data_IF_569597229423
#
_entry.id   IF_569597229423
#
_cell.length_a   1.000
_cell.length_b   1.000
_cell.length_c   1.000
_cell.angle_alpha   90.00
_cell.angle_beta   90.00
_cell.angle_gamma   90.00
#
_symmetry.space_group_name_H-M   'P 1'
#
loop_
_entity.id
_entity.type
_entity.pdbx_description
1 polymer ?
#
# COMPACT_ATOMS: atom_id res chain seq x y z
N UNK A 1 11.00 -13.98 -16.85
CA UNK A 1 11.61 -13.87 -15.75
C UNK A 1 10.82 -13.76 -14.56
N UNK A 2 11.36 -14.59 -13.12
CA UNK A 2 10.71 -14.72 -12.29
C UNK A 2 10.95 -12.93 -11.54
N UNK A 3 10.22 -12.77 -10.72
CA UNK A 3 10.50 -11.02 -10.43
C UNK A 3 10.67 -11.75 -8.77
N UNK A 4 11.96 -11.64 -7.99
CA UNK A 4 11.96 -11.71 -6.87
C UNK A 4 11.44 -10.65 -6.15
N UNK A 5 11.02 -11.57 -4.52
CA UNK A 5 10.12 -10.46 -3.75
C UNK A 5 11.03 -9.37 -3.08
N UNK A 6 10.30 -8.37 -2.68
CA UNK A 6 11.05 -7.05 -2.26
C UNK A 6 11.89 -7.64 -1.71
N UNK A 7 13.29 -6.98 -2.05
CA UNK A 7 14.49 -7.00 -1.08
C UNK A 7 14.79 -5.65 -0.81
N UNK A 8 14.41 -5.81 0.71
CA UNK A 8 15.20 -4.73 1.89
C UNK A 8 16.62 -5.20 1.59
N UNK A 9 17.31 -4.16 1.23
CA UNK A 9 18.64 -4.18 1.07
C UNK A 9 19.00 -2.84 1.58
N UNK A 10 20.59 -2.63 1.84
CA UNK A 10 21.19 -1.36 2.54
C UNK A 10 21.09 -0.59 1.04
N UNK A 11 21.11 -1.00 -0.10
CA UNK A 11 21.27 -0.44 -1.34
C UNK A 11 19.93 0.01 -1.80
N UNK A 12 18.65 -0.32 -1.04
CA UNK A 12 17.48 0.35 -1.48
C UNK A 12 16.68 1.09 -0.70
N UNK A 13 16.05 2.12 -1.11
CA UNK A 13 15.13 3.01 -0.06
C UNK A 13 14.14 2.26 0.26
N UNK A 14 13.09 2.08 1.45
CA UNK A 14 12.30 1.93 1.24
C UNK A 14 11.11 3.11 1.68
N UNK A 15 10.35 2.95 0.93
CA UNK A 15 9.24 3.91 1.17
C UNK A 15 8.40 3.90 1.72
N UNK A 16 7.49 3.64 2.68
CA UNK A 16 5.90 3.42 3.17
C UNK A 16 5.12 4.84 3.10
N UNK A 17 4.32 4.29 2.86
CA UNK A 17 3.68 5.93 2.38
C UNK A 17 1.70 5.65 2.31
N UNK A 18 1.56 6.31 3.98
CA UNK A 18 0.26 5.97 4.30
C UNK A 18 -0.80 7.23 3.27
N UNK A 19 -1.37 6.48 2.80
CA UNK A 19 -2.07 7.57 1.75
C UNK A 19 -3.91 7.82 2.50
N UNK A 20 -3.94 7.02 3.46
CA UNK A 20 -5.28 7.36 4.16
C UNK A 20 -5.64 6.75 5.88
N UNK A 21 -6.13 7.29 6.52
CA UNK A 21 -6.10 7.03 7.92
C UNK A 21 -7.82 5.96 8.26
N UNK A 22 -8.58 5.78 7.00
CA UNK A 22 -9.54 4.76 7.07
C UNK A 22 -9.08 3.30 6.51
N UNK A 23 -9.68 2.58 7.86
CA UNK A 23 -9.53 0.72 7.36
C UNK A 23 -11.01 0.36 7.49
N UNK A 24 -11.29 -0.89 7.29
CA UNK A 24 -12.85 -1.27 7.17
C UNK A 24 -12.14 -2.84 8.36
N UNK A 25 -11.53 -2.68 8.81
CA UNK A 25 -11.04 -3.20 9.81
C UNK A 25 -10.55 -2.80 11.46
N UNK A 26 -10.62 -3.53 12.17
CA UNK A 26 -10.67 -3.32 13.58
C UNK A 26 -9.70 -4.54 14.60
N UNK A 27 -8.16 -4.40 13.43
CA UNK A 27 -6.89 -5.23 14.48
C UNK A 27 -6.98 -5.03 15.67
N UNK A 28 -6.78 -6.52 16.47
CA UNK A 28 -6.27 -6.20 17.93
C UNK A 28 -4.36 -5.47 18.47
N UNK A 29 -3.92 -5.91 16.78
CA UNK A 29 -2.50 -5.43 16.83
C UNK A 29 -1.64 -4.36 16.18
N UNK A 30 -3.14 -3.31 15.45
CA UNK A 30 -2.95 -2.17 14.61
C UNK A 30 -1.93 -1.91 15.42
N UNK A 31 -0.73 -0.99 14.59
CA UNK A 31 0.02 -0.28 15.26
C UNK A 31 -0.55 1.12 14.90
N UNK A 32 -1.16 1.52 14.15
CA UNK A 32 -2.34 3.10 14.19
C UNK A 32 -3.05 3.30 15.30
N UNK A 33 -2.68 4.15 16.46
CA UNK A 33 -4.32 4.74 17.12
C UNK A 33 -5.76 4.13 17.15
N UNK A 34 -6.34 3.89 17.56
CA UNK A 34 -7.67 4.29 17.28
C UNK A 34 -8.50 5.34 17.25
N UNK A 35 -8.34 6.01 17.78
CA UNK A 35 -8.69 7.43 17.27
C UNK A 35 -7.58 8.21 16.43
N UNK A 36 -7.13 7.88 15.63
CA UNK A 36 -6.38 7.71 14.43
C UNK A 36 -7.08 7.45 12.73
N UNK A 37 -7.67 6.32 13.49
CA UNK A 37 -8.40 5.68 12.23
C UNK A 37 -9.83 6.59 12.31
N UNK A 38 -9.43 7.45 11.21
CA UNK A 38 -10.11 8.65 11.06
C UNK A 38 -10.65 8.47 9.37
N UNK A 39 -11.65 9.49 8.73
CA UNK A 39 -11.92 10.02 7.44
C UNK A 39 -10.85 10.60 6.68
N UNK A 40 -9.71 10.70 7.31
CA UNK A 40 -7.87 11.19 6.84
C UNK A 40 -7.99 10.49 5.39
N UNK A 41 -8.08 11.40 4.00
CA UNK A 41 -7.66 10.88 3.09
C UNK A 41 -6.83 11.92 2.10
N UNK A 42 -5.34 11.45 1.69
CA UNK A 42 -4.60 12.30 1.12
C UNK A 42 -5.39 12.82 -0.13
N UNK A 43 -5.01 13.61 -0.95
CA UNK A 43 -5.71 13.97 -2.01
C UNK A 43 -4.76 13.63 -3.33
N UNK A 44 -5.47 13.04 -4.53
CA UNK A 44 -4.47 12.45 -5.44
C UNK A 44 -3.17 13.98 -5.75
N UNK A 45 -3.05 15.12 -5.74
CA UNK A 45 -2.83 16.01 -5.62
C UNK A 45 -1.48 16.16 -5.00
N UNK A 46 -1.72 15.99 -3.41
CA UNK A 46 -1.29 15.89 -2.40
C UNK A 46 -0.07 14.39 -2.70
N UNK A 47 -0.69 13.56 -2.87
CA UNK A 47 0.38 11.92 -3.05
C UNK A 47 1.27 12.50 -3.91
N UNK A 48 0.97 13.27 -5.61
CA UNK A 48 1.68 13.23 -6.30
C UNK A 48 2.58 14.27 -5.92
N UNK A 49 2.71 15.54 -5.19
CA UNK A 49 4.12 16.07 -4.50
C UNK A 49 4.74 15.45 -3.73
N UNK A 50 4.06 14.77 -2.54
CA UNK A 50 5.11 14.41 -2.01
C UNK A 50 6.09 12.81 -2.52
N UNK A 51 4.98 12.10 -3.27
CA UNK A 51 5.79 11.41 -4.39
C UNK A 51 6.85 11.87 -4.74
N UNK A 52 6.66 13.51 -5.35
CA UNK A 52 7.97 14.27 -6.05
C UNK A 52 8.96 14.48 -5.26
N UNK A 53 8.84 14.72 -4.38
CA UNK A 53 10.17 14.17 -2.74
C UNK A 53 11.39 13.29 -3.01
N UNK A 54 11.19 12.56 -3.87
CA UNK A 54 11.51 11.30 -3.83
C UNK A 54 12.20 11.11 -5.18
N UNK A 55 11.49 11.31 -6.53
CA UNK A 55 11.79 11.34 -7.72
C UNK A 55 12.92 11.25 -8.13
N UNK A 56 13.95 11.95 -7.29
CA UNK A 56 15.59 11.91 -7.72
C UNK A 56 16.22 10.59 -7.21
N UNK A 57 15.22 9.88 -6.74
CA UNK A 57 15.85 9.09 -5.47
C UNK A 57 15.19 7.53 -6.21
N UNK A 58 13.57 7.33 -7.21
CA UNK A 58 12.61 7.17 -7.56
C UNK A 58 13.05 5.79 -8.07
N UNK A 59 14.43 5.71 -8.47
CA UNK A 59 14.98 3.87 -9.27
C UNK A 59 15.97 3.10 -8.32
N UNK A 60 15.99 3.65 -6.78
CA UNK A 60 16.78 2.62 -5.82
C UNK A 60 15.27 3.03 -4.76
N UNK A 61 14.48 3.24 -4.88
CA UNK A 61 13.47 3.18 -3.94
C UNK A 61 12.30 2.24 -4.50
N UNK A 62 11.90 1.32 -3.32
CA UNK A 62 10.44 0.59 -3.17
C UNK A 62 9.56 1.68 -2.37
N UNK A 63 8.54 1.76 -3.09
CA UNK A 63 7.41 2.68 -2.87
C UNK A 63 6.62 1.30 -2.37
N UNK A 64 5.84 1.10 -1.12
CA UNK A 64 4.67 0.50 -0.29
C UNK A 64 3.53 1.70 -0.17
N UNK A 65 2.58 1.73 -1.26
CA UNK A 65 1.43 2.20 -0.72
C UNK A 65 0.50 1.27 0.77
N UNK A 66 0.03 2.29 1.91
CA UNK A 66 -0.49 1.45 2.87
C UNK A 66 -1.38 2.91 3.58
N UNK A 67 -1.72 2.36 4.76
CA UNK A 67 -2.70 3.33 5.13
C UNK A 67 -3.39 2.51 6.34
N UNK A 68 -4.64 2.94 6.96
CA UNK A 68 -5.22 2.13 7.34
C UNK A 68 -5.74 0.88 6.68
N UNK A 69 -6.32 0.84 5.53
CA UNK A 69 -6.55 0.28 4.25
C UNK A 69 -6.34 0.79 3.01
N UNK A 70 -5.17 0.95 1.96
CA UNK A 70 -5.42 1.39 0.78
C UNK A 70 -6.16 1.45 -0.25
N UNK A 71 -6.77 0.07 -0.29
CA UNK A 71 -8.25 -0.14 -1.07
C UNK A 71 -9.03 0.57 -0.93
N UNK A 72 -9.33 1.44 0.43
CA UNK A 72 -10.62 2.36 0.16
C UNK A 72 -10.18 3.81 -0.18
N UNK A 73 -9.25 4.19 -0.84
CA UNK A 73 -8.49 5.23 -1.32
C UNK A 73 -9.30 4.95 -2.61
N UNK A 74 -10.57 6.10 -2.88
CA UNK A 74 -11.01 6.20 -4.23
C UNK A 74 -9.64 6.54 -5.51
N UNK A 75 -8.76 6.74 -5.14
CA UNK A 75 -7.67 7.59 -6.64
C UNK A 75 -6.55 6.36 -6.37
N UNK A 76 -6.37 5.36 -5.90
CA UNK A 76 -5.74 4.33 -5.45
C UNK A 76 -4.79 3.85 -7.03
N UNK A 77 -5.88 3.93 -7.95
CA UNK A 77 -5.03 3.59 -9.41
C UNK A 77 -4.72 4.51 -9.98
N UNK A 78 -5.07 5.71 -9.30
CA UNK A 78 -4.40 6.97 -10.24
C UNK A 78 -2.60 7.06 -9.35
N UNK A 79 -3.29 7.20 -8.02
CA UNK A 79 -1.64 6.99 -7.52
C UNK A 79 -0.53 5.75 -7.70
N UNK A 80 -0.91 5.01 -8.31
CA UNK A 80 0.07 3.80 -8.40
C UNK A 80 0.65 4.14 -9.86
N UNK A 81 -0.19 4.83 -10.95
CA UNK A 81 -0.15 5.39 -12.27
C UNK A 81 1.08 6.70 -12.02
N UNK A 82 1.11 7.28 -11.10
CA UNK A 82 1.68 8.14 -10.97
C UNK A 82 2.87 7.84 -10.57
N UNK A 83 3.04 6.98 -9.02
CA UNK A 83 4.22 6.43 -9.15
C UNK A 83 4.87 5.49 -9.96
N UNK A 84 4.39 4.76 -11.16
CA UNK A 84 5.21 4.40 -12.23
C UNK A 84 5.87 5.24 -12.96
N UNK A 85 4.88 6.21 -12.84
CA UNK A 85 5.26 7.24 -14.27
C UNK A 85 6.71 8.03 -13.43
N UNK A 86 6.54 8.04 -12.93
CA UNK A 86 7.62 8.40 -11.44
C UNK A 86 8.96 7.57 -11.61
N UNK A 87 9.03 6.42 -11.72
CA UNK A 87 10.03 5.53 -11.96
C UNK A 87 10.60 4.70 -11.26
N UNK A 88 9.91 4.85 -10.18
CA UNK A 88 9.98 4.09 -8.43
C UNK A 88 10.37 2.67 -8.92
N UNK A 89 11.32 1.94 -8.16
CA UNK A 89 11.92 0.92 -8.62
C UNK A 89 11.11 -0.46 -8.33
N UNK A 90 10.24 -0.60 -7.27
CA UNK A 90 9.01 -1.15 -7.33
C UNK A 90 7.93 -0.43 -6.53
N UNK A 91 6.37 -1.02 -7.05
CA UNK A 91 5.62 -0.73 -6.13
C UNK A 91 4.77 -1.61 -5.49
N UNK A 92 4.59 -1.40 -4.42
CA UNK A 92 4.04 -2.34 -3.55
C UNK A 92 2.15 -1.96 -2.72
N UNK A 93 1.30 -2.70 -3.12
CA UNK A 93 0.04 -2.08 -2.20
C UNK A 93 0.42 -3.33 -1.03
N UNK A 94 0.35 -2.81 0.32
CA UNK A 94 0.06 -3.27 1.61
C UNK A 94 -1.18 -3.63 2.04
N UNK A 95 -2.20 -4.51 2.02
CA UNK A 95 -3.57 -4.71 2.25
C UNK A 95 -3.98 -5.75 3.30
N UNK A 96 -5.25 -5.24 3.32
CA UNK A 96 -6.35 -6.56 4.65
C UNK A 96 -6.49 -7.68 3.59
N UNK A 97 -6.83 -7.27 2.27
CA UNK A 97 -7.28 -8.54 1.56
C UNK A 97 -8.55 -8.13 1.41
N UNK A 98 -9.64 -7.75 1.97
CA UNK A 98 -11.06 -7.54 1.90
C UNK A 98 -11.33 -7.46 0.93
N UNK A 99 -10.99 -6.15 0.25
CA UNK A 99 -11.81 -5.63 -1.01
C UNK A 99 -10.92 -5.76 -2.21
N UNK A 100 -9.75 -6.96 -2.07
CA UNK A 100 -8.83 -7.03 -3.42
C UNK A 100 -9.13 -6.99 -4.78
N UNK A 101 -10.26 -8.15 -4.80
CA UNK A 101 -11.11 -8.18 -6.28
C UNK A 101 -11.38 -7.18 -6.88
N UNK A 102 -11.86 -5.89 -5.73
CA UNK A 102 -11.76 -4.61 -6.83
C UNK A 102 -11.06 -3.83 -7.19
N UNK A 103 -9.11 -3.77 -7.15
CA UNK A 103 -8.52 -4.04 -7.55
C UNK A 103 -8.23 -4.11 -8.49
N UNK A 104 -8.52 -5.57 -8.80
CA UNK A 104 -7.43 -6.70 -9.87
C UNK A 104 -8.75 -5.75 -11.13
N UNK A 105 -9.90 -4.58 -11.33
CA UNK A 105 -10.79 -4.45 -12.35
C UNK A 105 -10.00 -2.86 -12.49
N UNK A 106 -8.67 -2.69 -11.73
CA UNK A 106 -8.49 -0.92 -12.52
C UNK A 106 -6.92 -0.95 -12.24
N UNK A 107 -6.26 -1.89 -11.79
CA UNK A 107 -4.67 -1.88 -11.79
C UNK A 107 -4.59 -3.20 -12.51
N UNK A 108 -3.06 -3.25 -13.51
CA UNK A 108 -2.64 -4.60 -13.97
C UNK A 108 -1.50 -4.75 -13.89
N UNK A 109 -1.27 -5.98 -13.99
CA UNK A 109 0.15 -6.48 -13.62
C UNK A 109 1.52 -5.48 -14.07
N UNK A 110 0.99 -4.48 -15.17
CA UNK A 110 2.08 -4.07 -15.52
C UNK A 110 2.16 -2.34 -14.88
N UNK A 111 1.49 -2.18 -14.00
CA UNK A 111 1.65 -1.09 -13.53
C UNK A 111 1.77 -0.97 -11.60
N UNK A 112 1.74 -2.60 -11.31
CA UNK A 112 2.41 -2.78 -9.64
C UNK A 112 3.08 -4.13 -9.45
N UNK A 113 4.08 -3.88 -9.25
CA UNK A 113 5.23 -5.12 -8.87
C UNK A 113 4.36 -6.14 -7.56
N UNK A 114 4.25 -5.44 -6.93
CA UNK A 114 3.71 -6.39 -5.52
C UNK A 114 2.10 -6.17 -5.01
N UNK A 115 1.45 -7.15 -4.73
CA UNK A 115 0.78 -7.22 -3.22
C UNK A 115 0.99 -7.90 -2.16
N UNK A 116 1.14 -7.36 -1.05
CA UNK A 116 1.63 -7.68 0.34
C UNK A 116 0.21 -8.00 1.65
N UNK A 117 -0.22 -8.95 1.13
CA UNK A 117 -1.54 -9.28 1.98
C UNK A 117 -1.06 -9.22 3.52
N UNK A 118 -1.46 -8.90 4.69
CA UNK A 118 -1.69 -8.89 5.95
C UNK A 118 -2.19 -10.23 6.44
N UNK A 119 -1.78 -10.84 7.11
CA UNK A 119 -2.45 -12.65 7.84
C UNK A 119 -1.95 -12.52 9.21
N UNK A 120 -2.90 -13.29 9.81
CA UNK A 120 -2.26 -13.45 11.16
C UNK A 120 -2.94 -15.06 11.62
N UNK A 121 -3.30 -15.58 11.04
CA UNK A 121 -3.78 -16.82 10.98
C UNK A 121 -3.88 -18.05 10.06
N UNK A 122 -3.14 -18.97 10.06
CA UNK A 122 -3.70 -20.12 9.21
C UNK A 122 -5.02 -20.64 8.73
N UNK A 123 -5.74 -20.51 10.02
CA UNK A 123 -7.51 -20.88 9.62
C UNK A 123 -8.16 -19.01 9.67
N UNK A 124 -9.49 -19.02 9.00
CA UNK A 124 -10.20 -17.99 9.28
C UNK A 124 -10.23 -18.07 10.67
N UNK A 125 -10.80 -18.61 11.11
CA UNK A 125 -11.05 -18.39 12.90
C UNK A 125 -9.54 -17.11 13.94
N UNK A 126 -8.99 -18.15 13.55
CA UNK A 126 -7.74 -17.50 14.02
C UNK A 126 -7.23 -16.50 13.70
N UNK A 127 -7.45 -15.78 11.98
CA UNK A 127 -7.53 -14.76 11.55
C UNK A 127 -7.94 -13.72 12.14
N UNK A 128 -9.36 -14.41 12.19
CA UNK A 128 -10.40 -13.04 12.38
C UNK A 128 -10.46 -12.65 13.91
N UNK A 129 -10.15 -13.32 14.59
CA UNK A 129 -9.95 -13.34 16.10
C UNK A 129 -9.23 -11.82 16.10
N UNK A 130 -7.67 -12.15 16.05
CA UNK A 130 -6.64 -10.57 15.60
C UNK A 130 -7.18 -9.68 14.65
N UNK A 131 -7.87 -10.22 13.31
CA UNK A 131 -8.43 -8.75 12.40
C UNK A 131 -9.60 -8.63 13.05
N UNK A 132 -10.32 -9.57 13.28
CA UNK A 132 -12.27 -8.20 13.30
C UNK A 132 -12.76 -8.70 12.26
#
# INVERSE_FOLDING_TARGET
MKKQTVAFSRQSTNLFFHILTRCNLRCAHCYINREQHGSNTLSLDTIREWLGIFSSKAKDTNLIFLGGEPTLHPDLASAVSIAGAMGFKSITIDTNGFLFHNILDNITPAQLDFFSFSLDGVTKETNDAIRG
#
